data_IF_622196212979
#
_entry.id   IF_622196212979
#
_cell.length_a   1.000
_cell.length_b   1.000
_cell.length_c   1.000
_cell.angle_alpha   90.00
_cell.angle_beta   90.00
_cell.angle_gamma   90.00
#
_symmetry.space_group_name_H-M   'P 1'
#
loop_
_entity.id
_entity.type
_entity.pdbx_description
1 polymer ?
#
# COMPACT_ATOMS: atom_id res chain seq x y z
N UNK A 1 -12.14 -47.45 -20.60
CA UNK A 1 -12.73 -45.99 -20.65
C UNK A 1 -11.70 -45.09 -20.61
N UNK A 2 -10.85 -44.13 -21.81
CA UNK A 2 -9.95 -43.85 -21.63
C UNK A 2 -10.19 -42.39 -22.29
N UNK A 3 -9.63 -41.31 -21.50
CA UNK A 3 -9.20 -39.98 -22.11
C UNK A 3 -10.15 -38.81 -22.19
N UNK A 4 -10.37 -37.64 -21.68
CA UNK A 4 -10.79 -36.25 -22.24
C UNK A 4 -10.02 -35.43 -22.72
N UNK A 5 -9.30 -35.14 -23.69
CA UNK A 5 -8.10 -34.29 -24.11
C UNK A 5 -9.02 -33.06 -24.31
N UNK A 6 -8.35 -31.86 -23.20
CA UNK A 6 -9.21 -30.92 -23.06
C UNK A 6 -8.06 -29.82 -23.95
N UNK A 7 -8.26 -29.83 -25.44
CA UNK A 7 -7.76 -28.52 -26.45
C UNK A 7 -8.35 -27.36 -26.14
N UNK A 8 -7.59 -25.84 -25.77
CA UNK A 8 -8.01 -24.56 -25.49
C UNK A 8 -6.93 -24.07 -26.79
N UNK A 9 -7.75 -23.46 -27.34
CA UNK A 9 -6.85 -22.56 -28.34
C UNK A 9 -7.64 -21.38 -28.41
N UNK A 10 -6.64 -20.42 -28.37
CA UNK A 10 -6.83 -19.20 -28.06
C UNK A 10 -6.20 -18.33 -29.68
N UNK A 11 -7.14 -17.12 -29.83
CA UNK A 11 -7.08 -16.31 -30.95
C UNK A 11 -7.73 -14.86 -30.71
N UNK A 12 -7.54 -13.68 -31.02
CA UNK A 12 -8.12 -12.64 -30.18
C UNK A 12 -7.14 -11.30 -30.00
N UNK A 13 -5.98 -11.00 -31.01
CA UNK A 13 -5.41 -10.11 -31.19
C UNK A 13 -6.41 -8.92 -32.15
N UNK A 14 -6.75 -7.86 -31.83
CA UNK A 14 -7.20 -6.51 -32.39
C UNK A 14 -6.43 -5.41 -32.25
N UNK A 15 -5.99 -4.28 -32.61
CA UNK A 15 -5.35 -2.90 -32.62
C UNK A 15 -6.54 -2.23 -33.40
N UNK A 16 -6.72 -0.95 -32.76
CA UNK A 16 -6.89 -0.09 -33.26
C UNK A 16 -6.86 1.42 -32.62
N UNK A 17 -5.98 2.23 -32.40
CA UNK A 17 -5.67 3.25 -33.19
C UNK A 17 -7.02 4.84 -32.73
N UNK A 18 -5.99 6.10 -32.90
CA UNK A 18 -6.34 7.02 -33.58
C UNK A 18 -7.04 7.97 -32.24
N UNK A 19 -7.78 8.68 -31.12
CA UNK A 19 -6.69 10.10 -31.77
C UNK A 19 -7.00 11.22 -30.46
N UNK A 20 -5.81 12.08 -30.27
CA UNK A 20 -5.76 13.74 -30.42
C UNK A 20 -7.04 14.61 -29.67
N UNK A 21 -6.85 15.20 -28.93
CA UNK A 21 -6.80 16.70 -28.78
C UNK A 21 -7.15 17.39 -27.02
N UNK A 22 -5.81 18.20 -26.91
CA UNK A 22 -6.70 19.93 -26.38
C UNK A 22 -6.85 20.08 -24.62
N UNK A 23 -6.42 20.75 -24.20
CA UNK A 23 -6.43 21.30 -22.99
C UNK A 23 -7.44 22.38 -23.28
N UNK A 24 -7.76 23.08 -22.26
CA UNK A 24 -8.14 24.51 -22.40
C UNK A 24 -7.06 25.08 -20.65
N UNK A 25 -6.32 25.91 -20.79
CA UNK A 25 -6.04 26.75 -20.17
C UNK A 25 -7.11 27.75 -19.36
N UNK A 26 -7.69 28.09 -18.40
CA UNK A 26 -8.04 29.47 -17.83
C UNK A 26 -7.08 29.98 -16.67
N UNK A 27 -6.30 30.95 -17.10
CA UNK A 27 -6.01 31.76 -15.95
C UNK A 27 -7.11 33.43 -15.47
N UNK A 28 -6.98 33.23 -14.38
CA UNK A 28 -7.70 34.50 -13.40
C UNK A 28 -6.68 35.17 -12.65
N UNK A 29 -6.36 36.19 -12.51
CA UNK A 29 -5.43 37.22 -11.80
C UNK A 29 -6.26 37.58 -10.45
N UNK A 30 -6.54 38.07 -9.68
CA UNK A 30 -6.81 39.01 -8.88
C UNK A 30 -6.16 39.55 -7.87
N UNK A 31 -5.71 40.78 -8.03
CA UNK A 31 -5.21 41.77 -6.68
C UNK A 31 -6.00 41.91 -5.18
N UNK A 32 -5.48 42.00 -4.35
CA UNK A 32 -5.56 43.61 -3.40
C UNK A 32 -4.65 43.33 -2.20
N UNK A 33 -4.02 44.55 -1.98
CA UNK A 33 -2.71 44.50 -0.87
C UNK A 33 -3.83 45.83 -0.02
N UNK A 34 -3.38 45.92 1.28
CA UNK A 34 -2.82 46.58 2.47
C UNK A 34 -4.01 47.11 2.54
N UNK A 35 -3.98 47.81 4.53
CA UNK A 35 -3.31 48.28 5.16
C UNK A 35 -3.78 47.64 6.88
N UNK A 36 -2.70 48.00 7.36
CA UNK A 36 -2.25 48.52 9.38
C UNK A 36 -3.21 49.26 9.52
N UNK A 37 -3.14 49.03 11.09
CA UNK A 37 -3.93 49.40 12.35
C UNK A 37 -4.27 48.72 13.19
N UNK A 38 -3.80 48.81 14.85
CA UNK A 38 -3.26 49.52 15.42
C UNK A 38 -2.67 48.77 16.67
N UNK A 39 -1.92 49.95 17.33
CA UNK A 39 -0.90 49.59 18.59
C UNK A 39 -2.16 49.47 19.86
N UNK A 40 -1.99 48.96 20.42
CA UNK A 40 -2.33 48.62 21.99
C UNK A 40 -1.87 47.19 22.95
N UNK A 41 -0.86 47.62 23.36
CA UNK A 41 -0.97 47.29 25.00
C UNK A 41 -0.97 45.68 25.04
N UNK A 42 0.40 45.32 25.72
CA UNK A 42 1.12 44.26 26.88
C UNK A 42 0.36 42.84 27.37
N UNK A 43 1.28 42.34 27.97
CA UNK A 43 1.58 41.15 27.74
C UNK A 43 0.73 40.21 29.40
N UNK A 44 0.20 39.09 28.69
CA UNK A 44 -0.24 37.86 29.85
C UNK A 44 -0.06 36.47 29.51
N UNK A 45 0.72 35.74 30.04
CA UNK A 45 1.32 34.27 29.92
C UNK A 45 0.25 33.54 29.73
N UNK A 46 0.30 32.74 28.19
CA UNK A 46 -0.03 31.15 28.31
C UNK A 46 0.70 30.36 27.59
N UNK A 47 2.26 29.39 28.41
CA UNK A 47 1.63 28.56 28.41
C UNK A 47 2.43 27.65 26.86
N UNK A 48 4.10 27.36 26.26
CA UNK A 48 4.20 26.50 25.41
C UNK A 48 3.91 25.19 25.89
N UNK A 49 2.77 24.95 24.65
CA UNK A 49 2.40 23.67 24.74
C UNK A 49 1.36 23.35 23.47
N UNK A 50 1.34 24.16 22.68
CA UNK A 50 0.35 23.30 21.23
C UNK A 50 1.58 22.20 20.61
N UNK A 51 1.67 21.05 21.33
CA UNK A 51 2.19 20.11 20.28
C UNK A 51 1.41 19.81 19.22
N UNK A 52 0.92 20.86 18.46
CA UNK A 52 0.47 20.25 16.89
C UNK A 52 0.61 18.96 16.63
N UNK A 53 -0.57 18.15 17.01
CA UNK A 53 -0.52 16.67 16.76
C UNK A 53 -0.35 16.64 15.21
N UNK A 54 0.45 16.51 14.73
CA UNK A 54 0.96 15.85 13.52
C UNK A 54 -0.30 15.10 13.03
N UNK A 55 -1.29 15.29 11.96
CA UNK A 55 -2.15 13.72 12.20
C UNK A 55 -1.59 12.89 11.59
N UNK A 56 -1.79 12.13 12.30
CA UNK A 56 -0.83 10.41 11.79
C UNK A 56 -1.42 10.43 10.47
N UNK A 57 -0.36 10.42 9.82
CA UNK A 57 -0.66 10.26 7.88
C UNK A 57 -0.96 8.81 7.98
N UNK A 58 -2.06 8.38 8.35
CA UNK A 58 -2.80 7.73 8.01
C UNK A 58 -2.80 7.01 6.58
N UNK A 59 -2.26 7.29 5.94
CA UNK A 59 -2.26 6.77 4.87
C UNK A 59 -1.86 4.85 4.92
N UNK A 60 -2.04 4.14 3.60
CA UNK A 60 -2.09 2.68 4.05
C UNK A 60 -0.91 2.58 4.09
N UNK A 61 -0.38 2.04 5.65
CA UNK A 61 1.32 1.75 5.94
C UNK A 61 1.98 0.59 4.69
N UNK A 62 2.34 1.16 4.05
CA UNK A 62 3.39 0.41 3.27
C UNK A 62 3.96 -0.89 3.80
N UNK A 63 3.89 -1.86 3.59
CA UNK A 63 4.94 -2.92 4.40
C UNK A 63 6.03 -2.47 4.56
N UNK A 64 7.09 -2.49 5.23
CA UNK A 64 8.12 -2.30 5.77
C UNK A 64 9.26 -3.18 5.07
N UNK A 65 8.47 -4.41 5.16
CA UNK A 65 9.99 -5.17 4.52
C UNK A 65 8.87 -6.10 3.42
N UNK A 66 9.08 -6.90 2.39
CA UNK A 66 8.20 -7.60 1.32
C UNK A 66 9.61 -8.41 0.70
N UNK A 67 8.84 -9.82 0.47
CA UNK A 67 9.65 -10.62 -0.59
C UNK A 67 9.35 -11.95 -0.71
N UNK A 68 9.99 -13.07 -1.52
CA UNK A 68 9.59 -13.77 -2.13
C UNK A 68 10.62 -14.99 -0.84
N UNK A 69 9.59 -16.22 0.14
CA UNK A 69 10.24 -16.88 1.17
C UNK A 69 9.50 -18.24 1.10
N UNK A 70 10.47 -19.11 1.77
CA UNK A 70 9.56 -20.15 1.74
C UNK A 70 8.94 -20.67 2.95
N UNK A 71 7.91 -20.90 3.04
CA UNK A 71 7.28 -21.22 4.11
C UNK A 71 7.04 -22.99 3.86
N UNK A 72 7.00 -23.70 5.23
CA UNK A 72 7.17 -25.14 5.31
C UNK A 72 5.49 -25.34 5.68
N UNK A 73 4.93 -25.87 4.78
CA UNK A 73 3.42 -26.74 4.64
C UNK A 73 3.35 -26.88 6.17
N UNK A 74 2.16 -26.89 6.31
CA UNK A 74 1.35 -27.90 7.40
C UNK A 74 0.62 -29.12 7.63
N UNK A 75 0.42 -29.53 6.23
CA UNK A 75 -0.12 -30.73 5.60
C UNK A 75 0.65 -31.65 5.69
N UNK A 76 0.14 -32.86 5.85
CA UNK A 76 1.30 -33.84 6.48
C UNK A 76 2.04 -34.37 5.16
N UNK A 77 1.53 -34.41 4.19
CA UNK A 77 2.60 -34.10 2.91
C UNK A 77 3.54 -32.77 2.76
N UNK A 78 4.81 -33.09 3.85
CA UNK A 78 6.05 -32.04 3.96
C UNK A 78 6.56 -31.46 2.66
N UNK A 79 6.20 -30.10 2.81
CA UNK A 79 6.66 -29.49 1.74
C UNK A 79 6.98 -28.09 1.95
N UNK A 80 8.31 -27.58 1.23
CA UNK A 80 8.29 -25.86 1.17
C UNK A 80 7.14 -25.38 0.31
N UNK A 81 6.43 -24.21 0.23
CA UNK A 81 5.77 -23.33 -0.32
C UNK A 81 6.44 -21.92 -0.32
N UNK A 82 6.83 -21.58 -2.21
CA UNK A 82 7.11 -20.10 -2.10
C UNK A 82 5.70 -19.34 -1.47
N UNK A 83 6.16 -18.44 -1.16
CA UNK A 83 5.03 -17.42 -0.90
C UNK A 83 5.22 -15.93 -0.74
N UNK A 84 4.74 -15.26 -1.53
CA UNK A 84 5.29 -13.47 -0.61
C UNK A 84 5.13 -13.53 0.34
N UNK A 85 5.46 -12.94 0.85
CA UNK A 85 5.80 -12.12 2.10
C UNK A 85 5.69 -10.53 2.35
N UNK A 86 5.13 -10.22 3.47
CA UNK A 86 4.90 -8.59 3.51
C UNK A 86 5.12 -8.73 5.65
N UNK A 87 5.80 -7.34 5.74
CA UNK A 87 5.90 -7.10 7.52
C UNK A 87 5.40 -5.78 7.41
N UNK A 88 4.56 -5.59 8.42
CA UNK A 88 4.22 -4.49 8.59
C UNK A 88 3.08 -4.41 9.57
N UNK A 89 3.14 -2.95 10.64
CA UNK A 89 1.86 -2.95 11.45
C UNK A 89 1.95 -3.89 12.52
N UNK A 90 3.26 -4.79 12.86
CA UNK A 90 3.29 -5.66 13.96
C UNK A 90 2.74 -6.89 13.26
N UNK A 91 2.49 -7.04 12.34
CA UNK A 91 2.37 -8.09 11.62
C UNK A 91 3.08 -9.24 10.51
N UNK A 92 3.12 -10.60 10.02
CA UNK A 92 3.13 -10.90 8.63
C UNK A 92 2.29 -11.25 8.43
N UNK A 93 2.38 -11.14 6.80
CA UNK A 93 1.06 -11.79 6.23
C UNK A 93 1.40 -12.03 4.93
N UNK A 94 1.04 -13.01 4.16
CA UNK A 94 1.81 -13.50 3.26
C UNK A 94 0.42 -14.18 1.68
N UNK A 95 0.56 -14.04 0.62
CA UNK A 95 0.03 -14.26 -0.63
C UNK A 95 0.64 -15.85 -1.27
N UNK A 96 0.28 -16.20 -2.31
CA UNK A 96 0.52 -16.76 -2.96
C UNK A 96 1.50 -16.40 -4.35
N UNK A 97 1.00 -15.21 -4.55
CA UNK A 97 2.34 -14.67 -5.37
C UNK A 97 2.48 -13.04 -5.30
N UNK A 98 3.41 -12.45 -5.64
CA UNK A 98 3.20 -10.67 -5.24
C UNK A 98 2.37 -10.01 -6.24
N UNK A 99 2.12 -10.73 -7.28
CA UNK A 99 0.64 -10.22 -8.11
C UNK A 99 -0.74 -9.92 -7.21
N UNK A 100 -0.76 -10.92 -6.41
CA UNK A 100 -2.20 -11.08 -5.29
C UNK A 100 -1.68 -10.21 -4.64
N UNK A 101 -1.03 -9.78 -3.70
CA UNK A 101 -0.21 -8.81 -2.99
C UNK A 101 -0.68 -7.05 -3.45
N UNK A 102 -0.33 -7.58 -4.58
CA UNK A 102 -0.40 -5.92 -5.48
C UNK A 102 -1.92 -5.42 -5.21
N UNK A 103 -2.43 -6.42 -6.35
CA UNK A 103 -4.19 -6.41 -6.15
C UNK A 103 -4.98 -6.35 -4.80
N UNK A 104 -4.75 -6.20 -3.81
CA UNK A 104 -5.02 -6.20 -2.36
C UNK A 104 -6.13 -7.59 -2.40
N UNK A 105 -5.82 -8.51 -2.98
CA UNK A 105 -6.34 -9.75 -2.55
C UNK A 105 -6.54 -10.44 -1.15
N UNK A 106 -6.80 -10.56 -1.06
CA UNK A 106 -6.95 -11.32 1.11
C UNK A 106 -5.78 -12.12 0.94
N UNK A 107 -4.94 -11.66 2.25
CA UNK A 107 -4.04 -12.68 2.27
C UNK A 107 -3.89 -13.98 3.03
N UNK A 108 -3.13 -15.20 2.68
CA UNK A 108 -3.70 -16.38 2.56
C UNK A 108 -3.41 -17.06 4.16
N UNK A 109 -2.64 -15.64 4.78
CA UNK A 109 -2.68 -15.87 6.75
C UNK A 109 -1.56 -14.94 7.17
N UNK A 110 -2.15 -14.59 8.58
CA UNK A 110 -1.11 -13.45 8.89
C UNK A 110 -0.96 -14.41 10.42
N UNK A 111 0.57 -13.29 10.81
CA UNK A 111 0.69 -13.86 12.01
C UNK A 111 1.31 -12.39 12.77
N UNK A 112 0.63 -12.44 13.87
CA UNK A 112 1.01 -11.29 14.82
C UNK A 112 2.71 -11.47 15.16
N UNK A 113 3.67 -10.68 15.31
CA UNK A 113 4.57 -10.96 15.76
C UNK A 113 5.19 -10.49 17.20
N UNK A 114 4.06 -9.64 18.07
CA UNK A 114 4.00 -9.14 18.90
C UNK A 114 5.13 -11.12 19.84
N UNK A 115 5.98 -10.84 20.94
CA UNK A 115 6.62 -12.14 21.11
C UNK A 115 6.90 -13.02 20.63
N UNK A 116 6.97 -12.89 19.52
CA UNK A 116 7.52 -13.94 18.71
C UNK A 116 9.14 -13.95 18.67
N UNK A 117 9.95 -14.51 18.46
CA UNK A 117 11.77 -14.94 18.74
C UNK A 117 12.12 -15.46 17.50
N UNK A 118 12.99 -15.07 16.32
CA UNK A 118 14.04 -15.23 15.70
C UNK A 118 14.54 -16.49 15.97
N UNK A 119 14.86 -17.53 15.33
CA UNK A 119 16.48 -18.58 15.80
C UNK A 119 16.91 -18.67 14.45
N UNK A 120 18.39 -18.85 14.35
CA UNK A 120 19.23 -19.69 13.36
C UNK A 120 18.97 -20.64 13.66
N UNK A 121 19.06 -21.66 12.94
CA UNK A 121 19.03 -23.27 12.50
C UNK A 121 20.53 -23.71 12.20
#
# INVERSE_FOLDING_TARGET
PSVPTSSSKSAGRASSRERVSVAPRTSAAGQQRRTVGATGAIPTASLPGSVQATPARNGPSRARLAGALLKQSGSWIKGWQLRWFEVGNGSLRWWDSPEDAARGKEYKGCQQLVGMKVSML
#
